data_IF_878349493722
#
_entry.id   IF_878349493722
#
_cell.length_a   1.000
_cell.length_b   1.000
_cell.length_c   1.000
_cell.angle_alpha   90.00
_cell.angle_beta   90.00
_cell.angle_gamma   90.00
#
_symmetry.space_group_name_H-M   'P 1'
#
loop_
_entity.id
_entity.type
_entity.pdbx_description
1 polymer ?
#
# COMPACT_ATOMS: atom_id res chain seq x y z
N UNK A 1 13.03 9.42 0.38
CA UNK A 1 13.22 8.37 0.21
C UNK A 1 12.08 7.56 -1.06
N UNK A 2 12.44 6.81 -2.08
CA UNK A 2 11.52 6.49 -2.91
C UNK A 2 10.78 5.61 -2.38
N UNK A 3 9.72 5.51 -2.63
CA UNK A 3 8.13 4.87 -2.18
C UNK A 3 8.59 3.23 -2.23
N UNK A 4 8.99 2.77 -0.97
CA UNK A 4 8.68 1.20 -0.54
C UNK A 4 7.59 0.50 -1.40
N UNK A 5 8.20 -0.09 -2.71
CA UNK A 5 6.88 -1.02 -3.81
C UNK A 5 6.60 -1.98 -3.12
N UNK A 6 7.72 -2.27 -2.14
CA UNK A 6 7.33 -3.71 -1.58
C UNK A 6 5.90 -4.21 -0.25
N UNK A 7 5.36 -3.23 -0.41
CA UNK A 7 4.07 -3.58 0.24
C UNK A 7 2.59 -3.69 -0.64
N UNK A 8 3.01 -3.74 -2.27
CA UNK A 8 1.81 -4.08 -3.00
C UNK A 8 1.68 -5.70 -2.80
N UNK A 9 0.40 -5.50 -2.45
CA UNK A 9 -0.16 -7.09 -2.29
C UNK A 9 -1.17 -7.35 -3.74
N UNK A 10 -1.32 -6.19 -4.45
CA UNK A 10 -2.25 -6.45 -5.69
C UNK A 10 -2.70 -4.94 -6.39
N UNK A 11 -3.52 -5.31 -7.43
CA UNK A 11 -3.96 -4.26 -7.86
C UNK A 11 -5.27 -4.24 -8.62
N UNK A 12 -5.80 -2.89 -8.20
CA UNK A 12 -7.20 -2.61 -8.25
C UNK A 12 -7.36 -2.04 -9.57
N UNK A 13 -8.04 -2.91 -10.42
CA UNK A 13 -8.54 -2.37 -11.66
C UNK A 13 -10.26 -1.12 -11.84
N UNK A 14 -10.10 -0.19 -11.84
CA UNK A 14 -10.76 0.73 -11.89
C UNK A 14 -11.35 1.25 -13.68
N UNK A 15 -12.63 0.84 -13.89
CA UNK A 15 -12.61 1.68 -15.20
C UNK A 15 -12.84 3.56 -15.06
N UNK A 16 -12.33 4.01 -15.70
CA UNK A 16 -12.65 5.49 -15.56
C UNK A 16 -13.79 6.22 -16.58
N UNK A 17 -14.62 6.67 -15.79
CA UNK A 17 -16.02 7.34 -16.93
C UNK A 17 -15.85 9.25 -16.05
N UNK A 18 -16.09 9.37 -17.38
CA UNK A 18 -16.17 11.09 -17.47
C UNK A 18 -16.15 11.78 -15.59
N UNK A 19 -17.18 11.12 -15.03
CA UNK A 19 -17.09 11.52 -13.57
C UNK A 19 -16.75 10.63 -12.78
N UNK A 20 -16.70 9.56 -13.03
CA UNK A 20 -16.72 8.24 -11.97
C UNK A 20 -15.64 7.15 -12.06
N UNK A 21 -15.54 6.72 -10.90
CA UNK A 21 -14.05 5.60 -11.22
C UNK A 21 -14.62 4.36 -10.76
N UNK A 22 -15.33 3.37 -11.49
CA UNK A 22 -15.85 2.37 -11.06
C UNK A 22 -14.79 1.29 -10.76
N UNK A 23 -14.71 0.93 -9.69
CA UNK A 23 -14.17 -0.32 -8.88
C UNK A 23 -14.49 -1.54 -10.17
N UNK A 24 -13.48 -2.55 -11.13
CA UNK A 24 -13.55 -3.44 -11.51
C UNK A 24 -13.34 -4.76 -11.08
N UNK A 25 -12.05 -4.69 -10.34
CA UNK A 25 -12.30 -5.74 -9.78
C UNK A 25 -10.59 -5.92 -9.08
N UNK A 26 -9.98 -6.92 -8.80
CA UNK A 26 -8.60 -7.34 -8.18
C UNK A 26 -7.59 -7.95 -8.83
N UNK A 27 -6.45 -7.83 -9.00
CA UNK A 27 -5.02 -8.76 -9.79
C UNK A 27 -4.66 -9.03 -8.23
N UNK A 28 -4.20 -9.84 -8.13
CA UNK A 28 -3.04 -10.25 -6.72
C UNK A 28 -2.48 -11.86 -7.82
N UNK A 29 -1.59 -11.40 -6.98
CA UNK A 29 -0.11 -12.45 -7.29
C UNK A 29 0.22 -13.13 -5.92
N UNK A 30 -0.21 -14.80 -5.55
CA UNK A 30 0.03 -15.43 -4.27
C UNK A 30 0.15 -16.64 -4.62
N UNK A 31 1.42 -17.36 -4.15
CA UNK A 31 1.54 -18.78 -4.31
C UNK A 31 2.12 -18.96 -5.69
N UNK A 32 2.89 -18.23 -6.36
CA UNK A 32 3.18 -17.95 -7.46
C UNK A 32 2.35 -18.56 -8.98
N UNK A 33 0.79 -17.77 -8.45
CA UNK A 33 0.20 -17.62 -9.42
C UNK A 33 -0.56 -16.02 -9.22
N UNK A 34 -0.83 -16.23 -10.69
CA UNK A 34 -1.98 -14.22 -10.56
C UNK A 34 -3.50 -14.99 -10.12
N UNK A 35 -4.03 -13.81 -9.48
CA UNK A 35 -5.67 -14.69 -9.62
C UNK A 35 -6.25 -12.78 -9.60
N UNK A 36 -7.27 -13.48 -10.80
CA UNK A 36 -8.10 -11.93 -11.35
C UNK A 36 -9.37 -12.40 -10.41
N UNK A 37 -10.20 -11.52 -9.79
CA UNK A 37 -11.23 -11.33 -9.13
C UNK A 37 -12.00 -10.08 -9.58
N UNK A 38 -13.07 -10.18 -10.25
CA UNK A 38 -14.09 -9.22 -11.28
C UNK A 38 -14.80 -9.13 -9.29
N UNK A 39 -15.14 -7.91 -9.20
CA UNK A 39 -16.20 -7.01 -8.26
C UNK A 39 -17.44 -8.02 -8.67
N UNK A 40 -18.94 -8.11 -7.58
CA UNK A 40 -19.82 -8.49 -8.10
C UNK A 40 -20.63 -7.09 -8.54
N UNK A 41 -20.28 -6.15 -7.95
CA UNK A 41 -21.02 -4.71 -8.21
C UNK A 41 -20.85 -4.40 -9.81
N UNK A 42 -19.71 -4.76 -9.97
CA UNK A 42 -19.20 -4.41 -11.66
C UNK A 42 -19.80 -5.22 -12.63
N UNK A 43 -20.15 -6.40 -11.80
CA UNK A 43 -20.91 -8.07 -13.21
C UNK A 43 -22.14 -7.07 -13.19
N UNK A 44 -22.67 -6.37 -12.29
CA UNK A 44 -24.00 -6.42 -12.01
C UNK A 44 -24.51 -5.22 -12.80
N UNK A 45 -23.59 -4.34 -12.88
CA UNK A 45 -23.92 -3.35 -14.42
C UNK A 45 -24.19 -3.79 -15.80
N UNK A 46 -25.15 -2.72 -16.11
CA UNK A 46 -25.92 -2.99 -17.57
C UNK A 46 -24.41 -2.78 -18.44
N UNK A 47 -23.59 -1.80 -18.39
CA UNK A 47 -22.54 -1.37 -18.91
C UNK A 47 -21.00 -1.63 -18.70
N UNK A 48 -21.02 -3.39 -18.13
CA UNK A 48 -19.92 -3.42 -18.02
C UNK A 48 -19.02 -3.81 -19.25
N UNK A 49 -17.61 -4.13 -19.16
CA UNK A 49 -17.03 -4.76 -20.28
C UNK A 49 -16.06 -5.58 -19.85
N UNK A 50 -15.56 -6.15 -20.56
CA UNK A 50 -14.46 -7.51 -20.07
C UNK A 50 -12.96 -7.03 -20.28
N UNK A 51 -11.91 -6.96 -19.12
CA UNK A 51 -10.99 -6.70 -19.67
C UNK A 51 -10.34 -6.70 -21.02
N UNK A 52 -10.24 -8.17 -21.25
CA UNK A 52 -10.06 -8.52 -22.57
C UNK A 52 -11.15 -10.11 -23.08
N UNK A 53 -10.85 -10.29 -24.26
CA UNK A 53 -11.21 -11.69 -24.64
C UNK A 53 -11.25 -12.90 -23.77
N UNK A 54 -10.44 -13.02 -23.16
CA UNK A 54 -9.72 -14.00 -22.22
C UNK A 54 -10.20 -13.97 -20.69
N UNK A 55 -10.85 -12.67 -20.61
CA UNK A 55 -11.67 -12.19 -19.70
C UNK A 55 -12.99 -12.20 -19.38
N UNK A 56 -13.88 -12.81 -20.02
CA UNK A 56 -15.45 -12.51 -20.32
C UNK A 56 -16.19 -12.47 -18.94
N UNK A 57 -17.20 -11.62 -18.98
CA UNK A 57 -17.46 -11.32 -17.78
C UNK A 57 -18.74 -12.51 -17.17
N UNK A 58 -18.80 -13.64 -18.23
CA UNK A 58 -19.51 -14.62 -17.48
C UNK A 58 -18.78 -15.59 -16.50
N UNK A 59 -17.72 -15.03 -16.13
CA UNK A 59 -16.71 -16.00 -15.04
C UNK A 59 -16.30 -14.92 -13.77
N UNK A 60 -16.16 -14.99 -12.42
CA UNK A 60 -15.84 -13.87 -12.00
C UNK A 60 -14.50 -14.13 -11.34
N UNK A 61 -13.96 -15.36 -11.46
CA UNK A 61 -12.39 -15.49 -11.42
C UNK A 61 -11.84 -16.36 -12.09
N UNK A 62 -10.73 -15.51 -12.15
CA UNK A 62 -9.43 -16.20 -13.29
C UNK A 62 -8.20 -16.29 -12.80
N UNK A 63 -7.83 -17.42 -12.92
CA UNK A 63 -6.43 -17.86 -12.14
C UNK A 63 -4.83 -18.72 -13.38
N UNK A 64 -4.03 -18.20 -13.13
CA UNK A 64 -2.93 -18.35 -14.44
C UNK A 64 -1.52 -18.22 -13.62
N UNK A 65 -0.76 -19.44 -14.24
CA UNK A 65 0.93 -19.18 -13.84
C UNK A 65 1.35 -18.02 -14.50
N UNK A 66 0.77 -17.30 -15.53
CA UNK A 66 1.56 -16.10 -16.05
C UNK A 66 0.38 -14.94 -16.14
N UNK A 67 0.88 -14.12 -16.25
CA UNK A 67 0.25 -12.68 -16.08
C UNK A 67 -0.68 -12.39 -17.41
N UNK A 68 -2.19 -12.03 -17.50
CA UNK A 68 -3.02 -12.29 -18.31
C UNK A 68 -3.01 -11.47 -19.08
N UNK A 69 -3.38 -11.36 -20.43
CA UNK A 69 -2.61 -10.50 -21.72
C UNK A 69 -2.98 -9.20 -21.61
N UNK A 70 -4.49 -8.81 -21.22
CA UNK A 70 -4.51 -7.63 -20.76
C UNK A 70 -3.83 -7.12 -19.85
N UNK A 71 -3.48 -7.73 -18.91
CA UNK A 71 -2.59 -6.75 -18.06
C UNK A 71 -0.89 -6.96 -18.90
N UNK A 72 -0.48 -7.63 -19.08
CA UNK A 72 1.10 -7.63 -20.00
C UNK A 72 1.12 -7.33 -21.12
N UNK A 73 -0.16 -6.83 -21.67
CA UNK A 73 -0.13 -5.55 -23.06
C UNK A 73 -0.02 -4.22 -22.42
N UNK A 74 -0.17 -4.02 -21.02
CA UNK A 74 0.13 -2.62 -20.72
C UNK A 74 1.29 -2.11 -20.03
N UNK A 75 2.25 -3.46 -20.32
CA UNK A 75 3.67 -2.78 -19.32
C UNK A 75 4.36 -2.73 -20.57
N UNK A 76 5.21 -1.74 -20.78
CA UNK A 76 5.87 -0.83 -21.92
C UNK A 76 7.14 -2.44 -21.89
N UNK A 77 7.14 -2.86 -23.56
CA UNK A 77 8.59 -3.35 -23.77
C UNK A 77 10.04 -2.72 -22.92
N UNK A 78 10.87 -3.71 -22.69
CA UNK A 78 11.87 -2.69 -22.43
C UNK A 78 13.17 -2.54 -23.29
N UNK A 79 12.78 -3.09 -24.34
CA UNK A 79 13.54 -2.59 -25.86
C UNK A 79 12.78 -1.27 -26.45
N UNK A 80 12.00 -0.99 -26.01
CA UNK A 80 11.22 0.80 -25.68
C UNK A 80 12.61 1.32 -25.42
N UNK A 81 12.74 2.40 -26.23
CA UNK A 81 14.08 2.97 -26.07
C UNK A 81 13.78 4.32 -24.63
N UNK A 82 12.35 4.19 -24.52
CA UNK A 82 12.57 5.35 -23.90
C UNK A 82 11.54 4.59 -21.83
N UNK A 83 11.89 3.51 -22.17
CA UNK A 83 11.38 2.75 -20.92
C UNK A 83 12.07 3.14 -19.75
N UNK A 84 13.62 3.46 -20.03
CA UNK A 84 14.67 3.84 -18.69
C UNK A 84 13.68 5.24 -18.58
N UNK A 85 13.20 6.07 -19.05
CA UNK A 85 12.60 7.73 -18.73
C UNK A 85 11.38 7.02 -18.10
N UNK A 86 10.42 6.08 -18.95
CA UNK A 86 8.99 5.87 -17.88
C UNK A 86 9.09 5.33 -16.52
N UNK A 87 10.41 4.55 -16.13
CA UNK A 87 10.75 4.15 -14.66
C UNK A 87 11.38 4.89 -13.84
N UNK A 88 12.04 6.52 -14.40
CA UNK A 88 12.77 7.62 -13.98
C UNK A 88 11.81 8.16 -13.40
N UNK A 89 11.01 8.41 -14.40
CA UNK A 89 9.42 9.23 -13.80
C UNK A 89 9.16 8.95 -12.79
N UNK A 90 8.58 7.21 -12.83
CA UNK A 90 7.78 6.46 -11.76
C UNK A 90 8.49 6.57 -10.06
N UNK A 91 9.79 6.70 -10.58
CA UNK A 91 10.68 6.23 -9.40
C UNK A 91 10.94 5.14 -9.32
N UNK A 92 10.72 4.30 -10.15
CA UNK A 92 11.38 3.01 -10.03
C UNK A 92 12.83 2.62 -10.82
N UNK A 93 12.83 1.16 -10.54
CA UNK A 93 14.42 0.75 -10.79
C UNK A 93 14.17 0.47 -12.50
N UNK A 94 14.97 0.60 -13.69
CA UNK A 94 14.79 0.27 -15.08
C UNK A 94 15.22 -1.37 -14.60
N UNK A 95 15.38 -1.94 -13.76
CA UNK A 95 15.70 -3.18 -13.55
C UNK A 95 14.45 -4.10 -12.56
N UNK A 96 13.42 -3.24 -12.60
CA UNK A 96 12.08 -3.78 -11.62
C UNK A 96 11.61 -4.87 -12.23
N UNK A 97 11.06 -5.99 -11.46
CA UNK A 97 10.66 -7.30 -12.32
C UNK A 97 8.83 -7.59 -12.22
N UNK A 98 8.54 -7.16 -10.91
CA UNK A 98 7.26 -7.51 -10.23
C UNK A 98 6.55 -6.53 -11.02
N UNK A 99 5.74 -7.83 -11.53
CA UNK A 99 4.83 -6.71 -12.75
C UNK A 99 3.72 -5.85 -11.60
N UNK A 100 3.37 -6.46 -10.09
CA UNK A 100 2.36 -5.40 -9.86
C UNK A 100 2.73 -4.13 -9.45
N UNK A 101 4.13 -3.89 -9.18
CA UNK A 101 4.62 -2.29 -9.45
C UNK A 101 4.72 -2.12 -10.75
N UNK A 102 5.30 -2.70 -11.77
CA UNK A 102 5.00 -2.26 -13.34
C UNK A 102 3.50 -1.99 -13.56
N UNK A 103 2.58 -2.56 -13.32
CA UNK A 103 1.10 -2.27 -13.75
C UNK A 103 0.29 -0.83 -12.72
N UNK A 104 1.34 -0.96 -11.98
CA UNK A 104 0.95 0.54 -10.78
C UNK A 104 1.35 1.53 -10.63
N UNK A 105 2.62 1.28 -11.82
CA UNK A 105 3.70 2.35 -12.08
C UNK A 105 3.35 2.90 -13.39
N UNK A 106 4.27 2.68 -14.47
CA UNK A 106 4.11 2.74 -15.57
C UNK A 106 3.40 2.16 -16.39
N UNK A 107 2.91 1.64 -16.14
CA UNK A 107 1.66 0.63 -16.94
C UNK A 107 0.43 1.59 -15.91
N UNK A 108 0.09 2.30 -15.10
CA UNK A 108 -1.01 2.47 -14.25
C UNK A 108 -2.05 3.25 -15.25
N UNK A 109 -1.82 3.99 -16.63
CA UNK A 109 -2.56 4.49 -17.31
C UNK A 109 -2.01 4.00 -18.89
N UNK A 110 -3.39 3.60 -19.20
CA UNK A 110 -2.54 3.24 -21.08
C UNK A 110 -3.65 3.82 -22.13
N UNK A 111 -3.95 3.51 -22.94
CA UNK A 111 -4.65 3.79 -24.05
C UNK A 111 -5.99 3.38 -24.14
N UNK A 112 -6.77 2.46 -23.07
CA UNK A 112 -7.82 1.94 -22.48
C UNK A 112 -8.28 2.81 -21.42
N UNK A 113 -9.38 2.78 -20.93
CA UNK A 113 -9.86 3.87 -19.94
C UNK A 113 -10.03 2.66 -18.50
N UNK A 114 -9.53 1.66 -18.63
CA UNK A 114 -8.93 0.93 -17.02
C UNK A 114 -7.30 1.93 -16.57
N UNK A 115 -7.68 1.82 -15.18
CA UNK A 115 -6.87 2.32 -14.51
C UNK A 115 -6.33 1.28 -13.57
N UNK A 116 -4.87 1.24 -13.38
CA UNK A 116 -4.40 0.23 -12.54
C UNK A 116 -3.75 1.17 -11.11
N UNK A 117 -4.49 0.72 -9.85
CA UNK A 117 -4.35 1.41 -8.84
C UNK A 117 -3.64 0.20 -7.93
N UNK A 118 -2.08 0.61 -7.01
CA UNK A 118 -1.82 -0.26 -5.91
C UNK A 118 -2.79 -0.87 -4.86
N UNK A 119 -3.16 -2.16 -4.11
CA UNK A 119 -3.54 -2.65 -3.39
C UNK A 119 -1.71 -2.48 -2.16
N UNK A 120 -2.09 -1.58 -1.05
CA UNK A 120 -0.65 -2.40 -0.26
C UNK A 120 -1.60 -3.02 0.36
N UNK A 121 -0.46 -3.84 1.26
CA UNK A 121 -0.81 -4.83 2.29
C UNK A 121 -1.06 -3.58 3.38
N UNK A 122 -1.45 -3.60 4.04
CA UNK A 122 -2.57 -3.22 5.07
C UNK A 122 -2.08 -3.36 6.41
N UNK A 123 -1.23 -4.17 6.46
CA UNK A 123 -0.64 -4.81 8.05
C UNK A 123 -0.30 -4.43 8.87
N UNK A 124 -0.33 -3.56 8.97
CA UNK A 124 0.51 -2.58 10.24
C UNK A 124 -0.96 -3.12 11.35
N UNK A 125 -0.40 -4.39 12.09
CA UNK A 125 -1.31 -5.13 13.32
C UNK A 125 -1.19 -4.20 14.57
N UNK A 126 -2.01 -4.71 15.18
CA UNK A 126 -2.16 -4.13 16.61
C UNK A 126 -0.49 -5.17 17.34
N UNK A 127 -0.15 -6.04 16.74
CA UNK A 127 1.22 -6.67 17.13
C UNK A 127 2.09 -5.47 16.89
N UNK A 128 2.30 -4.95 15.33
CA UNK A 128 3.08 -4.50 14.58
C UNK A 128 3.37 -2.69 15.77
N UNK A 129 2.04 -2.49 16.14
CA UNK A 129 1.99 -1.05 17.19
C UNK A 129 2.68 -1.14 18.02
N UNK A 130 2.31 -2.44 19.13
CA UNK A 130 2.60 -2.79 20.25
C UNK A 130 4.40 -3.22 20.11
N UNK A 131 4.67 -3.28 19.13
CA UNK A 131 6.13 -3.92 19.11
C UNK A 131 7.00 -2.54 18.78
N UNK A 132 6.31 -1.20 17.72
CA UNK A 132 6.57 -0.36 17.63
C UNK A 132 7.00 0.92 18.69
N UNK A 133 5.83 0.91 19.34
CA UNK A 133 6.09 1.34 20.60
C UNK A 133 6.89 0.67 21.48
N UNK A 134 6.63 -0.68 21.68
CA UNK A 134 8.39 -0.73 22.77
C UNK A 134 9.64 -0.55 22.45
N UNK A 135 9.98 -0.45 20.79
CA UNK A 135 11.25 -0.41 19.95
C UNK A 135 11.76 1.41 20.67
N UNK A 136 10.58 1.74 20.69
CA UNK A 136 10.74 3.04 21.18
C UNK A 136 10.99 3.52 22.60
N UNK A 137 10.82 2.32 23.87
CA UNK A 137 10.95 2.48 24.90
C UNK A 137 9.98 2.73 25.92
N UNK A 138 8.56 3.00 25.02
CA UNK A 138 7.61 3.72 26.05
C UNK A 138 6.50 2.71 26.25
N UNK A 139 6.08 3.49 27.41
CA UNK A 139 4.28 2.76 27.94
C UNK A 139 3.83 3.13 27.28
N UNK A 140 2.63 2.68 27.33
CA UNK A 140 1.13 3.35 26.63
C UNK A 140 0.73 4.70 26.74
N UNK A 141 1.00 5.32 27.82
CA UNK A 141 0.76 6.31 28.27
C UNK A 141 1.79 6.90 27.74
N UNK A 142 2.99 7.22 27.84
CA UNK A 142 4.05 7.98 26.90
C UNK A 142 3.93 7.89 25.88
N UNK A 143 3.55 6.30 24.61
CA UNK A 143 3.23 6.67 23.49
C UNK A 143 2.06 6.90 23.33
N UNK A 144 1.00 7.10 24.01
CA UNK A 144 -0.33 7.64 23.84
C UNK A 144 -0.09 9.26 23.77
N UNK A 145 0.44 9.89 24.98
CA UNK A 145 1.48 11.12 25.08
C UNK A 145 1.82 12.29 23.94
N UNK A 146 3.06 11.33 23.42
CA UNK A 146 4.13 11.96 22.32
C UNK A 146 3.76 11.58 21.16
N UNK A 147 2.57 10.73 20.91
CA UNK A 147 2.10 10.87 19.47
C UNK A 147 0.51 10.91 19.53
N UNK A 148 -0.29 11.74 20.19
CA UNK A 148 -1.61 12.24 20.27
C UNK A 148 -2.44 11.50 20.05
N UNK A 149 -2.38 10.30 21.12
CA UNK A 149 -3.05 9.12 20.86
C UNK A 149 -4.33 9.29 22.47
N UNK A 150 -5.24 8.72 22.12
CA UNK A 150 -5.91 8.31 23.50
C UNK A 150 -5.56 7.24 24.19
N UNK A 151 -4.67 7.06 25.52
CA UNK A 151 -4.34 5.95 25.89
C UNK A 151 -5.62 5.12 25.28
N UNK A 152 -6.68 5.04 26.20
CA UNK A 152 -8.23 3.80 26.35
C UNK A 152 -8.05 3.04 24.90
N UNK A 153 -7.75 4.01 24.08
CA UNK A 153 -7.55 3.69 22.54
C UNK A 153 -6.24 2.72 21.82
N UNK A 154 -5.31 3.10 22.67
CA UNK A 154 -4.11 2.18 22.58
C UNK A 154 -3.69 0.78 22.59
N UNK A 155 -4.94 0.96 24.35
CA UNK A 155 -5.27 0.16 25.13
C UNK A 155 -5.95 -1.00 24.36
N UNK A 156 -7.45 -0.77 23.54
CA UNK A 156 -7.97 -1.22 22.89
C UNK A 156 -7.92 -2.03 21.60
N UNK A 157 -6.79 -1.15 21.01
CA UNK A 157 -6.08 -1.67 19.52
C UNK A 157 -5.01 -2.61 20.08
N UNK A 158 -4.31 -2.45 20.99
CA UNK A 158 -3.44 -3.53 21.66
C UNK A 158 -3.94 -4.73 21.95
N UNK A 159 -5.18 -4.57 22.67
CA UNK A 159 -6.04 -5.95 22.80
C UNK A 159 -6.74 -6.14 21.69
N UNK A 160 -6.04 -6.35 20.83
CA UNK A 160 -7.14 -6.57 19.43
C UNK A 160 -8.44 -6.14 18.55
N UNK A 161 -9.15 -5.10 19.67
CA UNK A 161 -10.42 -4.34 19.59
C UNK A 161 -10.48 -3.07 18.82
N UNK A 162 -10.57 -3.15 17.47
CA UNK A 162 -10.66 -1.64 16.98
C UNK A 162 -9.76 -0.86 16.57
N UNK A 163 -10.55 0.49 16.55
CA UNK A 163 -9.20 1.23 16.17
C UNK A 163 -8.25 1.38 15.07
N UNK A 164 -9.00 1.03 13.44
CA UNK A 164 -8.46 1.47 12.49
C UNK A 164 -7.66 2.61 12.22
N UNK A 165 -8.45 3.08 12.75
CA UNK A 165 -8.00 4.87 12.71
C UNK A 165 -6.30 5.43 13.49
N UNK A 166 -6.17 4.39 14.39
CA UNK A 166 -5.24 4.80 15.32
C UNK A 166 -4.44 3.89 14.87
N UNK A 167 -4.72 2.17 14.38
CA UNK A 167 -3.47 1.93 13.42
C UNK A 167 -3.22 2.53 12.38
N UNK A 168 -3.74 3.40 11.11
CA UNK A 168 -3.27 4.27 10.41
C UNK A 168 -2.39 5.09 10.54
N UNK A 169 -2.92 6.17 11.71
CA UNK A 169 -1.53 7.37 12.30
C UNK A 169 -0.41 6.46 12.84
N UNK A 170 -0.06 5.27 13.44
CA UNK A 170 0.64 4.60 14.25
C UNK A 170 1.68 4.11 12.85
N UNK A 171 1.06 3.32 11.94
CA UNK A 171 1.62 2.90 10.70
C UNK A 171 2.32 4.09 9.73
N UNK A 172 1.83 4.95 10.05
CA UNK A 172 2.87 6.63 9.58
C UNK A 172 4.21 6.40 10.33
N UNK A 173 3.91 6.59 11.65
CA UNK A 173 4.87 6.84 12.24
C UNK A 173 6.05 5.77 12.21
N UNK A 174 5.56 4.63 12.16
CA UNK A 174 5.90 3.51 12.04
C UNK A 174 7.26 3.48 10.49
N UNK A 175 6.50 3.88 9.28
CA UNK A 175 6.75 3.92 8.07
C UNK A 175 7.51 5.01 7.65
N UNK A 176 7.36 5.99 8.20
CA UNK A 176 8.25 7.27 8.19
C UNK A 176 8.64 7.92 9.32
N UNK A 177 9.93 7.36 9.92
CA UNK A 177 10.80 7.72 11.25
C UNK A 177 10.61 9.51 10.93
N UNK A 178 11.08 9.82 10.01
CA UNK A 178 11.13 11.17 10.12
C UNK A 178 9.98 12.39 10.89
N UNK A 179 8.80 11.88 10.53
CA UNK A 179 7.52 12.31 10.86
C UNK A 179 7.99 12.34 11.81
N UNK A 180 7.69 10.60 12.64
CA UNK A 180 7.60 10.29 14.44
C UNK A 180 8.68 11.25 15.02
N UNK A 181 10.09 11.54 14.44
CA UNK A 181 11.05 12.31 15.42
C UNK A 181 10.40 14.07 15.48
N UNK A 182 9.98 14.21 14.08
CA UNK A 182 9.36 15.51 14.21
C UNK A 182 8.26 15.89 15.24
N UNK A 183 7.67 14.82 15.55
CA UNK A 183 6.39 14.55 16.54
C UNK A 183 6.84 14.51 17.81
N UNK A 184 8.30 14.32 17.88
CA UNK A 184 8.48 13.95 19.36
C UNK A 184 9.52 15.16 19.54
N UNK A 185 9.72 15.90 18.79
CA UNK A 185 10.66 17.10 18.62
C UNK A 185 9.56 17.80 19.49
N UNK A 186 8.10 18.00 18.80
CA UNK A 186 7.02 18.85 19.11
C UNK A 186 6.97 18.77 20.90
N UNK A 187 7.43 17.54 21.05
CA UNK A 187 6.52 17.02 22.03
C UNK A 187 8.03 16.89 23.45
N UNK A 188 9.39 17.33 23.07
CA UNK A 188 10.37 17.59 24.21
C UNK A 188 10.13 18.40 25.03
N UNK A 189 10.33 17.40 26.58
CA UNK A 189 10.09 17.90 27.61
C UNK A 189 8.67 17.38 28.28
N UNK A 190 7.73 16.35 27.64
CA UNK A 190 6.99 15.98 28.54
C UNK A 190 7.40 14.36 28.51
N UNK A 191 8.43 13.68 27.99
CA UNK A 191 8.61 12.67 28.48
C UNK A 191 10.50 12.37 28.97
N UNK A 192 10.20 11.93 29.87
CA UNK A 192 11.84 11.68 30.78
C UNK A 192 12.86 11.92 29.49
N UNK A 193 13.98 12.74 29.93
CA UNK A 193 14.96 13.02 28.88
C UNK A 193 15.57 12.15 27.93
N UNK A 194 16.22 11.00 29.26
CA UNK A 194 16.61 9.56 28.68
C UNK A 194 15.75 9.18 27.83
N UNK A 195 14.95 8.83 28.08
CA UNK A 195 13.93 7.78 27.37
C UNK A 195 13.25 8.25 25.84
N UNK A 196 13.33 9.97 25.71
CA UNK A 196 13.58 10.49 24.63
C UNK A 196 14.36 10.99 24.20
N UNK A 197 16.05 10.78 24.35
CA UNK A 197 16.84 10.46 23.38
C UNK A 197 17.26 8.99 23.19
N UNK A 198 16.36 8.04 24.06
CA UNK A 198 16.84 6.42 23.35
C UNK A 198 15.80 6.15 21.87
N UNK A 199 14.27 7.11 22.45
CA UNK A 199 13.69 6.81 20.82
C UNK A 199 13.51 7.74 20.04
N UNK A 200 14.62 8.93 20.07
CA UNK A 200 15.09 9.36 19.04
C UNK A 200 16.47 8.84 18.41
N UNK A 201 17.03 8.50 19.21
CA UNK A 201 18.33 7.52 18.55
C UNK A 201 17.78 6.12 18.03
N UNK A 202 16.98 5.66 18.30
CA UNK A 202 16.05 4.40 17.82
C UNK A 202 15.78 4.64 16.06
N UNK A 203 14.91 5.85 16.48
CA UNK A 203 14.09 6.32 14.82
C UNK A 203 15.35 6.64 14.39
N UNK A 204 16.74 7.04 14.59
CA UNK A 204 17.29 7.41 13.50
C UNK A 204 18.11 6.24 12.94
N UNK A 205 18.24 4.97 13.92
CA UNK A 205 19.15 3.79 13.30
C UNK A 205 18.10 3.54 11.93
N UNK A 206 16.67 3.76 11.92
CA UNK A 206 15.78 2.77 11.00
C UNK A 206 15.26 3.73 9.94
N UNK A 207 16.53 5.35 9.92
CA UNK A 207 16.19 6.09 8.76
C UNK A 207 17.30 5.51 7.74
#
# INVERSE_FOLDING_TARGET
MPFNFQSIEGVLVVLEKSDVNVPVGTLAFNNGQFRFEYKKSYLNLNQSIALGPEMPLTRKVYESNHLFIPFADRIPSRDNPAYSEYCKAQGISKDERDPLILLTTIAARGPSSFLFKPIFNESFTPKDLKQFRQNLGMSIREFAHCFDFSYAGIVRVEAGSGGREILKRAEIYAKYPQIALDQLHRRDGQLHHKKMTQAKQWLQTVV
#
